data_IF_598918775036
#
_entry.id   IF_598918775036
#
_cell.length_a   1.000
_cell.length_b   1.000
_cell.length_c   1.000
_cell.angle_alpha   90.00
_cell.angle_beta   90.00
_cell.angle_gamma   90.00
#
_symmetry.space_group_name_H-M   'P 1'
#
loop_
_entity.id
_entity.type
_entity.pdbx_description
1 polymer ?
#
# COMPACT_ATOMS: atom_id res chain seq x y z
N UNK A 1 -21.22 -39.47 32.68
CA UNK A 1 -21.38 -38.32 32.12
C UNK A 1 -20.63 -37.17 32.47
N UNK A 2 -19.55 -36.97 32.12
CA UNK A 2 -18.61 -35.75 32.43
C UNK A 2 -17.94 -35.63 31.11
N UNK A 3 -18.06 -36.59 29.85
CA UNK A 3 -17.30 -35.77 28.67
C UNK A 3 -17.63 -34.63 27.87
N UNK A 4 -19.24 -34.08 28.05
CA UNK A 4 -19.23 -33.09 27.48
C UNK A 4 -18.78 -31.55 28.10
N UNK A 5 -18.79 -31.58 29.25
CA UNK A 5 -17.99 -30.32 30.22
C UNK A 5 -16.83 -30.32 30.03
N UNK A 6 -16.29 -31.35 29.59
CA UNK A 6 -14.69 -31.21 28.99
C UNK A 6 -14.40 -30.81 27.66
N UNK A 7 -15.21 -31.00 26.90
CA UNK A 7 -15.52 -30.70 25.67
C UNK A 7 -15.65 -28.86 25.02
N UNK A 8 -16.93 -28.49 26.14
CA UNK A 8 -17.16 -27.72 25.76
C UNK A 8 -16.16 -26.73 26.43
N UNK A 9 -15.50 -26.96 28.44
CA UNK A 9 -14.72 -25.91 28.74
C UNK A 9 -13.12 -26.07 27.82
N UNK A 10 -12.52 -27.32 26.81
CA UNK A 10 -11.63 -26.72 26.14
C UNK A 10 -12.43 -25.92 24.80
N UNK A 11 -13.22 -25.68 24.46
CA UNK A 11 -13.84 -24.78 22.99
C UNK A 11 -13.69 -23.80 23.26
N UNK A 12 -14.43 -23.36 24.96
CA UNK A 12 -14.38 -22.05 25.36
C UNK A 12 -12.99 -21.35 25.84
N UNK A 13 -12.05 -22.48 26.17
CA UNK A 13 -10.47 -21.71 25.95
C UNK A 13 -9.92 -21.41 24.73
N UNK A 14 -10.31 -22.57 23.74
CA UNK A 14 -9.52 -21.88 22.63
C UNK A 14 -10.34 -20.81 21.57
N UNK A 15 -11.46 -20.41 21.96
CA UNK A 15 -11.96 -19.21 21.04
C UNK A 15 -11.75 -17.90 22.14
N UNK A 16 -11.27 -18.32 24.00
CA UNK A 16 -10.98 -16.91 24.10
C UNK A 16 -9.12 -16.56 24.10
N UNK A 17 -8.71 -17.05 22.99
CA UNK A 17 -6.96 -17.34 23.28
C UNK A 17 -6.63 -15.65 22.22
N UNK A 18 -6.41 -14.86 22.73
CA UNK A 18 -6.05 -13.59 21.84
C UNK A 18 -5.18 -14.28 20.82
N UNK A 19 -5.46 -13.97 19.79
CA UNK A 19 -5.04 -13.84 18.32
C UNK A 19 -3.98 -12.62 18.23
N UNK A 20 -3.38 -13.00 17.81
CA UNK A 20 -1.85 -11.97 17.51
C UNK A 20 -1.57 -11.95 15.87
N UNK A 21 -1.59 -10.45 15.14
CA UNK A 21 -0.87 -10.46 14.04
C UNK A 21 0.44 -11.14 13.81
N UNK A 22 1.20 -11.99 12.84
CA UNK A 22 1.80 -12.07 12.17
C UNK A 22 2.87 -10.68 12.20
N UNK A 23 3.70 -10.61 12.74
CA UNK A 23 5.04 -9.72 12.78
C UNK A 23 6.09 -10.26 10.75
N UNK A 24 5.49 -9.55 10.24
CA UNK A 24 6.79 -9.45 9.08
C UNK A 24 7.58 -8.63 9.31
N UNK A 25 8.96 -9.22 8.98
CA UNK A 25 10.21 -8.76 9.27
C UNK A 25 10.76 -7.97 7.78
N UNK A 26 10.44 -6.70 7.52
CA UNK A 26 10.43 -5.89 6.71
C UNK A 26 11.78 -6.33 5.56
N UNK A 27 13.00 -6.83 5.98
CA UNK A 27 14.23 -7.69 5.30
C UNK A 27 13.48 -8.70 4.51
N UNK A 28 12.26 -9.30 4.67
CA UNK A 28 11.65 -10.15 3.50
C UNK A 28 11.31 -9.26 2.92
N UNK A 29 11.14 -7.78 2.76
CA UNK A 29 10.02 -7.33 1.48
C UNK A 29 11.10 -6.74 0.84
N UNK A 30 12.67 -6.98 0.77
CA UNK A 30 13.73 -6.17 0.31
C UNK A 30 13.73 -6.56 -1.42
N UNK A 31 13.00 -7.37 -1.74
CA UNK A 31 13.00 -8.07 -3.37
C UNK A 31 11.93 -7.09 -3.79
N UNK A 32 10.96 -6.78 -3.05
CA UNK A 32 9.99 -6.12 -3.69
C UNK A 32 10.60 -4.65 -3.78
N UNK A 33 10.06 -3.94 -6.09
CA UNK A 33 9.98 -3.25 -6.20
C UNK A 33 8.88 -2.34 -6.35
N UNK A 34 9.24 -0.93 -6.36
CA UNK A 34 8.25 0.15 -6.65
C UNK A 34 7.82 0.01 -8.36
N UNK A 35 6.75 -0.39 -8.70
CA UNK A 35 6.37 0.24 -10.42
C UNK A 35 5.12 0.89 -10.06
N UNK A 36 4.65 1.98 -11.24
CA UNK A 36 3.60 2.59 -11.72
C UNK A 36 2.81 1.08 -12.45
N UNK A 37 1.55 0.67 -11.52
CA UNK A 37 0.29 -0.10 -12.18
C UNK A 37 -0.25 0.46 -13.26
N UNK A 38 -0.61 1.93 -13.18
CA UNK A 38 -1.41 2.41 -14.35
C UNK A 38 -2.39 3.74 -13.98
N UNK A 39 -2.94 4.08 -14.33
CA UNK A 39 -2.77 4.67 -15.74
C UNK A 39 -1.76 5.60 -15.80
N UNK A 40 -0.45 5.84 -16.82
CA UNK A 40 0.84 6.73 -16.66
C UNK A 40 0.11 7.79 -16.41
N UNK A 41 -0.99 8.66 -16.86
CA UNK A 41 -1.67 10.34 -16.58
C UNK A 41 -3.23 9.85 -16.31
N UNK A 42 -3.45 10.17 -15.19
CA UNK A 42 -4.80 10.25 -14.65
C UNK A 42 -5.09 11.52 -13.78
N UNK A 43 -6.33 11.47 -13.58
CA UNK A 43 -6.53 12.76 -12.90
C UNK A 43 -6.10 14.30 -13.47
N UNK A 44 -7.00 15.42 -12.76
CA UNK A 44 -6.89 16.72 -12.97
C UNK A 44 -5.51 17.41 -13.13
N UNK A 45 -5.20 17.96 -14.65
CA UNK A 45 -3.85 19.09 -14.14
C UNK A 45 -4.38 20.35 -13.63
N UNK A 46 -3.66 20.77 -12.60
CA UNK A 46 -4.07 22.42 -12.03
C UNK A 46 -3.10 23.23 -12.56
N UNK A 47 -1.55 22.77 -12.93
CA UNK A 47 -0.28 24.03 -13.73
C UNK A 47 0.42 23.01 -14.43
N UNK A 48 0.75 23.65 -15.59
CA UNK A 48 1.85 23.32 -16.57
C UNK A 48 2.60 24.48 -17.12
N UNK A 49 4.13 23.86 -16.63
CA UNK A 49 5.07 24.92 -17.18
C UNK A 49 6.08 24.43 -18.05
N UNK A 50 6.55 25.19 -18.96
CA UNK A 50 8.07 24.65 -20.00
C UNK A 50 9.26 25.22 -19.42
N UNK A 51 10.13 24.52 -19.80
CA UNK A 51 11.21 25.42 -18.57
C UNK A 51 12.37 26.32 -20.13
N UNK A 52 12.38 27.50 -20.01
CA UNK A 52 13.13 28.41 -20.98
C UNK A 52 14.51 28.04 -21.18
N UNK A 53 14.70 27.62 -23.04
CA UNK A 53 16.26 27.53 -23.60
C UNK A 53 16.33 25.03 -23.39
N UNK A 54 15.28 24.30 -22.65
CA UNK A 54 15.03 23.24 -22.81
C UNK A 54 13.88 23.28 -23.68
N UNK A 55 13.55 22.64 -25.18
CA UNK A 55 12.89 22.00 -25.91
C UNK A 55 12.49 20.53 -25.34
N UNK A 56 11.42 20.16 -24.97
CA UNK A 56 10.63 19.11 -25.02
C UNK A 56 10.49 19.17 -23.31
N UNK A 57 11.36 19.88 -22.63
CA UNK A 57 10.97 19.84 -20.70
C UNK A 57 10.33 20.39 -20.37
N UNK A 58 9.00 19.54 -19.97
CA UNK A 58 7.52 20.37 -19.48
C UNK A 58 7.77 19.46 -18.07
N UNK A 59 7.50 20.43 -16.78
CA UNK A 59 6.34 20.20 -15.62
C UNK A 59 5.05 20.24 -15.42
N UNK A 60 4.25 19.62 -14.70
CA UNK A 60 2.71 19.16 -14.78
C UNK A 60 2.57 19.11 -13.07
N UNK A 61 2.06 19.72 -12.60
CA UNK A 61 1.60 19.62 -11.59
C UNK A 61 -0.02 19.11 -10.98
N UNK A 62 -0.24 18.05 -10.44
CA UNK A 62 -1.98 17.42 -9.95
C UNK A 62 -2.09 18.26 -8.60
N UNK A 63 -3.08 17.98 -8.39
CA UNK A 63 -3.73 18.30 -6.41
C UNK A 63 -3.49 17.27 -5.86
N UNK A 64 -3.56 16.18 -6.19
CA UNK A 64 -3.34 14.75 -5.17
C UNK A 64 -1.88 14.13 -5.96
N UNK A 65 -1.64 13.96 -7.00
CA UNK A 65 -0.57 13.29 -7.60
C UNK A 65 0.98 14.15 -7.73
N UNK A 66 1.16 15.07 -7.13
CA UNK A 66 1.89 15.74 -7.21
C UNK A 66 2.51 16.17 -8.51
N UNK A 67 3.87 16.69 -8.75
CA UNK A 67 4.65 17.10 -9.87
C UNK A 67 5.30 16.20 -10.58
N UNK A 68 4.86 16.51 -11.92
CA UNK A 68 5.58 15.46 -12.77
C UNK A 68 6.61 16.44 -14.24
N UNK A 69 7.85 15.51 -14.34
CA UNK A 69 8.48 15.76 -15.25
C UNK A 69 8.40 15.05 -16.50
N UNK A 70 8.17 15.57 -18.10
CA UNK A 70 8.16 14.77 -19.05
C UNK A 70 9.88 14.02 -19.05
N UNK A 71 9.81 12.79 -19.68
CA UNK A 71 10.76 11.95 -20.22
C UNK A 71 11.38 11.67 -21.14
#
# INVERSE_FOLDING_TARGET
MRAPSLLVLCAATLAAAPLRAQAIDARQLSALVWRNVGPFRGGRISAASGVIGQPGVFYVGTPEGGVWKTT
#
